data_IF_913818940875
#
_entry.id   IF_913818940875
#
_cell.length_a   1.000
_cell.length_b   1.000
_cell.length_c   1.000
_cell.angle_alpha   90.00
_cell.angle_beta   90.00
_cell.angle_gamma   90.00
#
_symmetry.space_group_name_H-M   'P 1'
#
loop_
_entity.id
_entity.type
_entity.pdbx_description
1 polymer ?
#
# COMPACT_ATOMS: atom_id res chain seq x y z
N UNK A 1 -15.94 6.46 -13.71
CA UNK A 1 -15.65 6.49 -15.38
C UNK A 1 -14.33 7.19 -15.39
N UNK A 2 -12.74 7.31 -15.34
CA UNK A 2 -12.06 7.59 -15.44
C UNK A 2 -12.10 8.57 -16.57
N UNK A 3 -11.77 9.90 -16.78
CA UNK A 3 -11.61 10.45 -18.15
C UNK A 3 -10.06 10.29 -18.78
N UNK A 4 -10.15 10.27 -19.97
CA UNK A 4 -8.95 9.66 -20.56
C UNK A 4 -7.66 10.67 -20.05
N UNK A 5 -8.16 11.76 -20.47
CA UNK A 5 -6.99 13.35 -20.08
C UNK A 5 -6.09 12.98 -19.01
N UNK A 6 -7.55 12.59 -17.73
CA UNK A 6 -7.07 12.73 -16.25
C UNK A 6 -5.87 11.45 -16.43
N UNK A 7 -6.25 10.20 -16.91
CA UNK A 7 -5.15 8.90 -16.76
C UNK A 7 -3.80 9.64 -17.28
N UNK A 8 -4.30 9.77 -18.60
CA UNK A 8 -2.99 10.32 -19.36
C UNK A 8 -2.07 11.08 -18.56
N UNK A 9 -2.86 12.17 -18.14
CA UNK A 9 -1.58 13.03 -17.19
C UNK A 9 -1.57 12.13 -16.11
N UNK A 10 -2.09 11.83 -15.26
CA UNK A 10 -1.59 11.29 -13.78
C UNK A 10 -0.32 10.03 -14.42
N UNK A 11 -0.13 9.14 -15.76
CA UNK A 11 0.91 8.21 -15.94
C UNK A 11 1.85 9.23 -16.78
N UNK A 12 1.36 10.51 -16.76
CA UNK A 12 2.97 11.19 -17.72
C UNK A 12 3.52 11.61 -16.23
N UNK A 13 3.04 11.90 -15.32
CA UNK A 13 3.66 12.54 -13.79
C UNK A 13 4.66 11.77 -13.03
N UNK A 14 4.03 10.18 -13.27
CA UNK A 14 4.69 8.99 -12.54
C UNK A 14 5.89 8.89 -13.47
N UNK A 15 5.66 8.74 -15.16
CA UNK A 15 6.78 8.31 -15.81
C UNK A 15 8.13 9.24 -15.92
N UNK A 16 7.54 10.73 -15.75
CA UNK A 16 8.60 11.91 -15.89
C UNK A 16 9.59 11.79 -14.72
N UNK A 17 8.89 11.17 -13.41
CA UNK A 17 9.55 11.16 -11.70
C UNK A 17 10.17 10.19 -11.61
N UNK A 18 9.73 8.75 -12.24
CA UNK A 18 10.33 7.43 -12.39
C UNK A 18 11.53 7.91 -13.49
N UNK A 19 11.86 8.58 -14.44
CA UNK A 19 12.75 8.60 -15.48
C UNK A 19 14.11 9.92 -14.42
N UNK A 20 13.56 10.98 -14.32
CA UNK A 20 14.34 11.32 -13.69
C UNK A 20 14.75 11.98 -12.16
N UNK A 21 13.41 11.31 -11.54
CA UNK A 21 13.76 11.49 -10.01
C UNK A 21 12.99 10.54 -9.19
N UNK A 22 13.33 9.40 -9.50
CA UNK A 22 13.24 8.21 -8.91
C UNK A 22 12.80 8.02 -7.41
N UNK A 23 14.04 8.77 -6.98
CA UNK A 23 13.84 9.27 -5.08
C UNK A 23 12.26 9.83 -5.00
N UNK A 24 12.02 11.02 -5.60
CA UNK A 24 10.75 11.58 -5.23
C UNK A 24 10.06 10.67 -5.46
N UNK A 25 9.92 9.87 -6.37
CA UNK A 25 9.02 9.34 -6.46
C UNK A 25 8.78 7.81 -5.68
N UNK A 26 9.48 7.36 -5.20
CA UNK A 26 10.01 6.57 -3.92
C UNK A 26 8.95 6.98 -2.22
N UNK A 27 9.91 8.61 -2.39
CA UNK A 27 9.36 9.44 -1.50
C UNK A 27 7.80 9.62 -1.38
N UNK A 28 7.41 9.63 -2.18
CA UNK A 28 5.69 10.37 -2.48
C UNK A 28 4.88 8.87 -2.71
N UNK A 29 5.63 7.68 -2.53
CA UNK A 29 4.86 6.31 -2.41
C UNK A 29 5.06 6.00 -1.01
N UNK A 30 6.11 6.39 -0.42
CA UNK A 30 6.23 5.92 1.33
C UNK A 30 5.15 6.81 1.98
N UNK A 31 5.25 8.38 1.36
CA UNK A 31 4.39 8.97 2.27
C UNK A 31 3.12 9.40 1.99
N UNK A 32 2.01 8.06 2.91
CA UNK A 32 0.29 8.24 2.59
C UNK A 32 -0.21 9.37 2.63
N UNK A 33 0.45 10.48 3.22
CA UNK A 33 -0.40 11.71 4.03
C UNK A 33 -0.61 12.88 3.00
N UNK A 34 0.68 12.93 2.30
CA UNK A 34 0.96 13.67 1.29
C UNK A 34 -0.05 14.09 0.26
N UNK A 35 -0.76 15.26 -0.01
CA UNK A 35 -2.13 15.27 -0.83
C UNK A 35 -1.75 14.96 -2.22
N UNK A 36 -2.71 14.10 -2.82
CA UNK A 36 -2.17 14.12 -4.06
C UNK A 36 -3.86 14.38 -5.26
N UNK A 37 -3.26 14.76 -6.19
CA UNK A 37 -4.46 14.67 -6.91
C UNK A 37 -4.77 13.81 -7.57
N UNK A 38 -6.57 13.11 -7.46
CA UNK A 38 -6.77 11.63 -8.07
C UNK A 38 -6.07 11.00 -9.30
N UNK A 39 -6.19 12.12 -10.58
CA UNK A 39 -4.94 11.13 -11.13
C UNK A 39 -4.01 10.59 -11.10
N UNK A 40 -2.80 11.14 -10.17
CA UNK A 40 -1.59 11.25 -9.62
C UNK A 40 -1.53 10.11 -8.72
N UNK A 41 -2.60 9.77 -8.07
CA UNK A 41 -2.78 8.84 -7.00
C UNK A 41 -3.36 7.65 -7.84
N UNK A 42 -4.23 7.67 -8.53
CA UNK A 42 -4.45 6.08 -9.66
C UNK A 42 -3.14 6.05 -10.49
N UNK A 43 -2.50 6.53 -10.90
CA UNK A 43 -1.13 6.21 -11.44
C UNK A 43 0.02 5.51 -10.91
N UNK A 44 -0.07 6.40 -9.31
CA UNK A 44 1.11 5.67 -8.38
C UNK A 44 0.55 4.41 -8.17
N UNK A 45 -0.61 4.25 -7.19
CA UNK A 45 -1.64 2.75 -7.41
C UNK A 45 -0.84 1.56 -8.32
N UNK A 46 -1.24 2.33 -9.85
CA UNK A 46 -0.94 1.19 -11.02
C UNK A 46 0.70 0.87 -10.84
N UNK A 47 1.26 1.81 -10.89
CA UNK A 47 2.86 1.58 -10.27
C UNK A 47 2.73 1.02 -9.57
N UNK A 48 2.31 1.07 -8.46
CA UNK A 48 2.87 -0.46 -7.31
C UNK A 48 2.64 -1.68 -7.67
N UNK A 49 0.93 -1.81 -8.26
CA UNK A 49 1.19 -3.18 -8.80
C UNK A 49 2.07 -3.70 -9.64
N UNK A 50 2.54 -2.60 -10.76
CA UNK A 50 3.40 -2.92 -11.81
C UNK A 50 4.84 -3.29 -11.21
N UNK A 51 5.02 -3.19 -9.72
CA UNK A 51 6.49 -3.10 -9.46
C UNK A 51 7.62 -2.01 -9.68
N UNK A 52 7.12 -1.02 -10.59
CA UNK A 52 7.47 0.21 -11.32
C UNK A 52 8.05 1.23 -10.00
N UNK A 53 8.18 1.67 -8.70
CA UNK A 53 8.55 2.06 -7.89
C UNK A 53 9.72 1.44 -7.13
N UNK A 54 11.00 2.08 -7.66
CA UNK A 54 12.03 1.07 -7.46
C UNK A 54 12.50 1.69 -5.48
N UNK A 55 12.40 0.80 -4.59
CA UNK A 55 13.20 1.11 -3.54
C UNK A 55 11.96 0.79 -2.45
N UNK A 56 10.65 1.17 -3.12
CA UNK A 56 9.43 1.10 -2.25
C UNK A 56 9.46 -0.68 -1.51
N UNK A 57 9.26 -0.61 -0.14
CA UNK A 57 8.57 -2.14 0.53
C UNK A 57 7.41 -1.93 0.99
N UNK A 58 6.26 -2.20 0.49
CA UNK A 58 5.64 -2.75 1.20
C UNK A 58 5.17 -2.81 2.53
N UNK A 59 5.87 -4.01 2.78
CA UNK A 59 6.15 -4.78 4.35
C UNK A 59 6.57 -3.33 5.01
N UNK A 60 7.55 -2.74 5.07
CA UNK A 60 8.18 -1.08 5.44
C UNK A 60 7.08 -0.34 5.66
N UNK A 61 5.97 0.38 5.00
CA UNK A 61 4.90 1.02 4.61
C UNK A 61 3.97 0.86 5.16
N UNK A 62 3.63 -0.06 4.16
CA UNK A 62 1.85 -0.40 4.10
C UNK A 62 1.36 -1.20 5.67
N UNK A 63 2.45 -2.57 5.83
CA UNK A 63 2.07 -2.96 6.93
C UNK A 63 1.63 -2.65 8.06
N UNK A 64 2.68 -1.81 8.83
CA UNK A 64 2.42 -1.07 9.90
C UNK A 64 1.08 -1.07 10.25
N UNK A 65 0.61 0.22 9.46
CA UNK A 65 -0.94 0.74 8.93
C UNK A 65 -1.79 -0.19 8.93
N UNK A 66 -1.72 -1.38 8.14
CA UNK A 66 -2.43 -2.49 8.28
C UNK A 66 -2.23 -2.61 9.65
N UNK A 67 -1.65 -3.25 10.16
CA UNK A 67 -1.61 -4.14 11.47
C UNK A 67 -2.41 -3.00 12.54
N UNK A 68 -2.28 -1.77 12.46
CA UNK A 68 -3.30 -0.83 13.33
C UNK A 68 -4.49 -0.90 12.83
N UNK A 69 -4.92 -0.78 11.46
CA UNK A 69 -6.23 -0.84 11.28
C UNK A 69 -6.93 -2.35 11.57
N UNK A 70 -6.22 -3.26 11.87
CA UNK A 70 -6.62 -4.80 12.32
C UNK A 70 -6.42 -4.68 14.09
N UNK A 71 -5.78 -3.37 14.34
CA UNK A 71 -5.54 -3.90 16.14
C UNK A 71 -4.54 -4.51 16.50
N UNK A 72 -3.71 -4.85 16.06
CA UNK A 72 -2.60 -5.71 15.53
C UNK A 72 -1.09 -5.38 16.56
N UNK A 73 -1.04 -6.09 17.60
CA UNK A 73 0.09 -6.09 18.43
C UNK A 73 1.22 -6.69 17.60
N UNK A 74 2.08 -6.09 17.14
CA UNK A 74 3.41 -6.56 16.84
C UNK A 74 4.18 -7.19 17.59
N UNK A 75 4.19 -7.20 18.82
CA UNK A 75 5.14 -7.43 19.65
C UNK A 75 4.48 -9.05 20.30
N UNK A 76 3.29 -9.35 19.67
CA UNK A 76 2.42 -10.54 19.98
C UNK A 76 3.04 -11.66 18.67
N UNK A 77 3.14 -11.12 18.06
CA UNK A 77 3.80 -12.28 16.07
C UNK A 77 4.98 -12.78 16.56
N UNK A 78 4.91 -13.71 16.85
CA UNK A 78 6.58 -14.49 16.89
C UNK A 78 7.11 -13.96 15.45
N UNK A 79 8.47 -13.74 15.81
CA UNK A 79 9.38 -13.55 14.64
C UNK A 79 9.50 -14.23 13.52
N UNK A 80 9.48 -15.60 13.54
CA UNK A 80 8.95 -16.14 12.04
C UNK A 80 7.80 -15.74 11.38
N UNK A 81 6.84 -16.05 11.95
CA UNK A 81 5.53 -15.46 11.45
C UNK A 81 5.77 -14.07 10.82
N UNK A 82 6.42 -13.18 11.60
CA UNK A 82 6.30 -12.09 11.26
C UNK A 82 7.23 -11.14 9.85
N UNK A 83 8.01 -12.36 9.80
CA UNK A 83 9.04 -12.29 8.53
C UNK A 83 8.39 -12.98 6.94
N UNK A 84 7.47 -14.37 7.92
CA UNK A 84 6.68 -14.95 6.70
C UNK A 84 5.62 -13.70 6.25
N UNK A 85 5.20 -12.89 7.05
CA UNK A 85 3.72 -11.52 6.60
C UNK A 85 4.46 -10.47 5.50
N UNK A 86 5.69 -10.42 6.34
CA UNK A 86 6.55 -9.32 5.56
C UNK A 86 6.70 -10.14 4.23
N UNK A 87 7.15 -11.24 3.72
CA UNK A 87 7.49 -11.72 2.18
C UNK A 87 5.96 -11.62 1.68
N UNK A 88 5.26 -11.72 2.25
CA UNK A 88 3.93 -11.88 1.40
C UNK A 88 3.23 -10.61 1.01
N UNK A 89 3.57 -9.58 1.88
CA UNK A 89 3.56 -8.65 1.95
C UNK A 89 4.13 -7.62 0.73
N UNK A 90 5.67 -7.77 0.71
CA UNK A 90 6.37 -7.49 -0.34
C UNK A 90 6.18 -8.47 -1.61
N UNK A 91 5.29 -9.24 -1.42
CA UNK A 91 5.15 -9.89 -3.01
C UNK A 91 3.66 -9.79 -3.37
N UNK A 92 3.21 -9.09 -2.85
CA UNK A 92 1.61 -8.78 -2.86
C UNK A 92 1.00 -8.22 -3.80
N UNK A 93 0.56 -8.55 -5.24
CA UNK A 93 0.28 -8.08 -6.37
C UNK A 93 -0.68 -7.39 -6.46
N UNK A 94 -1.64 -6.75 -5.38
CA UNK A 94 -2.69 -5.88 -5.42
C UNK A 94 -2.16 -4.59 -3.91
N UNK A 95 -0.35 -4.48 -4.23
CA UNK A 95 0.10 -3.43 -3.46
C UNK A 95 -0.99 -2.04 -3.24
N UNK A 96 -0.69 -1.70 -4.54
CA UNK A 96 -1.69 -0.51 -5.44
C UNK A 96 -3.27 -0.47 -4.48
N UNK A 97 -3.58 -1.69 -4.33
CA UNK A 97 -5.09 -1.67 -4.26
C UNK A 97 -4.81 -1.22 -2.29
N UNK A 98 -4.10 -1.85 -1.47
CA UNK A 98 -3.34 -1.46 -0.31
C UNK A 98 -3.46 -0.34 0.08
N UNK A 99 -2.37 0.36 -1.33
CA UNK A 99 -1.63 1.60 -0.33
C UNK A 99 -2.98 2.73 -0.75
N UNK A 100 -3.74 2.77 -2.08
CA UNK A 100 -5.08 3.51 -1.87
C UNK A 100 -5.85 3.67 -0.77
N UNK A 101 -6.32 2.22 -0.29
CA UNK A 101 -7.28 1.98 1.13
C UNK A 101 -6.32 2.85 2.12
N UNK A 102 -5.36 2.17 2.39
CA UNK A 102 -4.44 2.53 3.60
C UNK A 102 -4.57 4.55 3.34
N UNK A 103 -4.25 5.37 2.36
CA UNK A 103 -4.32 6.46 2.07
C UNK A 103 -5.86 7.28 2.19
N UNK A 104 -6.71 6.23 2.16
CA UNK A 104 -8.11 6.51 1.71
C UNK A 104 -8.37 6.34 3.34
N UNK A 105 -7.83 5.64 4.12
CA UNK A 105 -8.12 5.47 5.92
C UNK A 105 -9.34 4.48 6.05
N UNK A 106 -9.29 3.19 4.96
CA UNK A 106 -9.85 2.07 4.79
C UNK A 106 -10.20 1.30 6.09
N UNK A 107 -11.15 1.11 6.54
CA UNK A 107 -11.10 0.11 7.91
C UNK A 107 -10.83 -1.56 7.67
N UNK A 108 -10.84 -2.14 8.48
CA UNK A 108 -10.67 -3.43 8.33
C UNK A 108 -11.06 -4.55 7.47
N UNK A 109 -12.76 -4.22 7.10
CA UNK A 109 -13.52 -5.14 6.88
C UNK A 109 -13.08 -4.55 5.74
N UNK A 110 -13.15 -3.37 5.19
CA UNK A 110 -12.65 -3.39 3.73
C UNK A 110 -11.44 -4.00 2.92
N UNK A 111 -10.49 -3.62 4.12
CA UNK A 111 -9.17 -3.65 3.44
C UNK A 111 -8.96 -5.51 3.65
N UNK A 112 -10.12 -6.34 4.36
CA UNK A 112 -10.11 -7.93 4.63
C UNK A 112 -10.47 -8.20 3.41
N UNK A 113 -11.06 -7.69 2.38
CA UNK A 113 -11.61 -8.50 1.15
C UNK A 113 -10.20 -9.23 -0.30
N UNK A 114 -9.39 -7.91 0.12
CA UNK A 114 -8.36 -8.66 -0.51
C UNK A 114 -6.76 -8.83 0.00
N UNK A 115 -6.37 -8.18 1.57
CA UNK A 115 -4.93 -8.29 2.08
C UNK A 115 -5.01 -10.08 2.10
N UNK A 116 -3.87 -10.86 1.35
CA UNK A 116 -3.73 -12.18 1.76
C UNK A 116 -3.31 -12.18 3.40
N UNK A 117 -2.76 -11.20 3.89
CA UNK A 117 -2.24 -11.68 5.44
C UNK A 117 -3.43 -10.74 6.13
N UNK A 118 -4.46 -10.84 5.89
CA UNK A 118 -6.01 -10.32 6.90
C UNK A 118 -6.26 -10.94 7.33
N UNK A 119 -6.39 -12.77 7.73
CA UNK A 119 -7.02 -13.83 7.97
C UNK A 119 -5.91 -13.76 9.32
N UNK A 120 -4.65 -13.11 9.32
CA UNK A 120 -3.43 -13.78 10.40
C UNK A 120 -3.35 -12.20 10.75
N UNK A 121 -3.82 -11.15 10.63
CA UNK A 121 -4.42 -10.01 11.28
C UNK A 121 -4.99 -10.13 12.34
N UNK A 122 -6.47 -10.59 11.67
CA UNK A 122 -7.94 -10.72 12.39
C UNK A 122 -7.39 -11.71 13.54
N UNK A 123 -6.80 -12.82 13.37
CA UNK A 123 -6.03 -13.50 14.41
C UNK A 123 -5.30 -12.94 15.87
N UNK A 124 -4.64 -11.70 15.35
CA UNK A 124 -3.73 -11.41 16.36
C UNK A 124 -4.28 -10.14 16.78
N UNK A 125 -5.85 -9.64 16.04
CA UNK A 125 -6.12 -8.56 16.39
C UNK A 125 -7.45 -8.63 17.71
N UNK A 126 -7.63 -7.16 18.64
CA UNK A 126 -8.49 -7.83 19.50
C UNK A 126 -9.88 -7.73 19.04
N UNK A 127 -10.66 -9.12 19.23
CA UNK A 127 -12.06 -9.55 19.22
C UNK A 127 -12.75 -8.66 19.97
N UNK A 128 -13.01 -7.32 19.29
CA UNK A 128 -14.45 -6.60 20.01
C UNK A 128 -15.16 -7.16 19.32
N UNK A 129 -15.70 -8.04 20.43
CA UNK A 129 -17.68 -8.59 20.31
C UNK A 129 -18.64 -7.65 20.38
#
# INVERSE_FOLDING_TARGET
MERLSDYIQGERVVRELRQHAPEALEELASDLEQPLNPPLEKAMARSLDDRRVRGFQPAEVLMPLMMETFEVNPQAIAKEELASLEIVCNRCEEVGRCWQAMRGHADADACSEFCPNAKTFMAHGTDEA
#
